data_IF_602597451861
#
_entry.id   IF_602597451861
#
_cell.length_a   1.000
_cell.length_b   1.000
_cell.length_c   1.000
_cell.angle_alpha   90.00
_cell.angle_beta   90.00
_cell.angle_gamma   90.00
#
_symmetry.space_group_name_H-M   'P 1'
#
loop_
_entity.id
_entity.type
_entity.pdbx_description
1 polymer ?
#
# COMPACT_ATOMS: atom_id res chain seq x y z
N UNK A 1 -27.86 -7.34 35.07
CA UNK A 1 -28.78 -7.79 33.34
C UNK A 1 -28.27 -6.88 32.67
N UNK A 2 -27.22 -7.66 32.12
CA UNK A 2 -26.14 -7.38 31.02
C UNK A 2 -26.38 -7.87 29.63
N UNK A 3 -26.80 -6.26 29.09
CA UNK A 3 -27.07 -6.59 27.36
C UNK A 3 -25.71 -7.10 26.47
N UNK A 4 -25.94 -8.24 25.77
CA UNK A 4 -25.04 -8.70 24.85
C UNK A 4 -24.77 -7.74 23.77
N UNK A 5 -24.17 -7.42 23.85
CA UNK A 5 -23.22 -6.44 22.65
C UNK A 5 -22.88 -7.06 21.04
N UNK A 6 -23.61 -7.34 20.33
CA UNK A 6 -23.48 -8.09 19.12
C UNK A 6 -22.28 -7.24 18.32
N UNK A 7 -21.50 -7.81 17.60
CA UNK A 7 -20.59 -7.28 16.52
C UNK A 7 -21.03 -6.99 15.06
N UNK A 8 -21.21 -5.92 15.00
CA UNK A 8 -22.09 -5.65 13.55
C UNK A 8 -20.88 -6.85 12.42
N UNK A 9 -21.92 -7.50 11.87
CA UNK A 9 -21.66 -8.24 10.64
C UNK A 9 -21.84 -7.94 9.45
N UNK A 10 -20.80 -7.66 8.08
CA UNK A 10 -21.00 -7.30 7.02
C UNK A 10 -21.35 -8.15 6.81
N UNK A 11 -22.35 -7.92 5.59
CA UNK A 11 -23.01 -8.80 4.31
C UNK A 11 -22.33 -9.49 3.77
N UNK A 12 -22.04 -10.66 3.43
CA UNK A 12 -20.61 -10.87 2.35
C UNK A 12 -21.64 -10.99 1.43
N UNK A 13 -20.92 -10.87 0.09
CA UNK A 13 -21.48 -10.86 -1.16
C UNK A 13 -21.16 -11.89 -1.71
N UNK A 14 -22.41 -12.70 -2.40
CA UNK A 14 -22.61 -13.55 -2.45
C UNK A 14 -22.45 -13.94 -3.93
N UNK A 15 -21.52 -13.30 -4.71
CA UNK A 15 -20.66 -13.75 -5.87
C UNK A 15 -19.25 -14.84 -6.15
N UNK A 16 -18.88 -14.84 -4.98
CA UNK A 16 -17.83 -15.52 -4.73
C UNK A 16 -17.76 -17.05 -5.00
N UNK A 17 -19.09 -17.80 -4.85
CA UNK A 17 -19.06 -19.00 -5.01
C UNK A 17 -20.14 -19.60 -5.71
N UNK A 18 -19.74 -19.90 -7.04
CA UNK A 18 -20.77 -20.77 -7.81
C UNK A 18 -20.18 -20.86 -9.17
N UNK A 19 -19.86 -22.25 -9.62
CA UNK A 19 -19.98 -22.63 -11.16
C UNK A 19 -19.18 -22.22 -12.19
N UNK A 20 -18.78 -23.25 -13.12
CA UNK A 20 -18.14 -22.93 -14.53
C UNK A 20 -19.11 -22.43 -15.46
N UNK A 21 -18.86 -21.06 -16.06
CA UNK A 21 -18.94 -20.98 -17.23
C UNK A 21 -18.07 -21.03 -18.89
N UNK A 22 -18.04 -21.95 -19.29
CA UNK A 22 -17.42 -21.96 -20.28
C UNK A 22 -18.20 -20.99 -21.42
N UNK A 23 -17.82 -19.69 -21.20
CA UNK A 23 -18.52 -18.60 -22.29
C UNK A 23 -17.39 -17.80 -22.51
N UNK A 24 -16.91 -18.34 -23.90
CA UNK A 24 -15.78 -17.57 -24.45
C UNK A 24 -16.72 -16.48 -25.30
N UNK A 25 -16.66 -15.52 -24.69
CA UNK A 25 -16.78 -13.77 -24.80
C UNK A 25 -16.08 -13.35 -25.40
N UNK A 26 -15.65 -13.37 -27.11
CA UNK A 26 -14.61 -12.72 -27.79
C UNK A 26 -15.05 -10.58 -26.67
N UNK A 27 -14.02 -10.44 -26.42
CA UNK A 27 -13.96 -8.81 -26.10
C UNK A 27 -14.17 -8.30 -27.69
N UNK A 28 -15.67 -7.91 -27.99
CA UNK A 28 -16.06 -7.14 -29.41
C UNK A 28 -14.74 -5.92 -28.61
N UNK A 29 -14.38 -5.32 -29.63
CA UNK A 29 -13.09 -4.57 -30.00
C UNK A 29 -14.13 -3.13 -29.92
N UNK A 30 -15.00 -3.03 -29.32
CA UNK A 30 -16.01 -1.27 -29.77
C UNK A 30 -15.71 -0.78 -28.55
N UNK A 31 -14.88 0.25 -29.00
CA UNK A 31 -14.96 1.73 -28.06
C UNK A 31 -14.59 1.98 -27.03
N UNK A 32 -13.45 2.16 -26.97
CA UNK A 32 -12.88 2.72 -25.54
C UNK A 32 -13.70 3.55 -25.00
N UNK A 33 -14.61 3.35 -23.94
CA UNK A 33 -15.10 4.10 -23.54
C UNK A 33 -14.27 5.82 -22.64
N UNK A 34 -14.24 6.50 -23.07
CA UNK A 34 -12.92 7.87 -23.11
C UNK A 34 -13.72 8.34 -22.00
N UNK A 35 -14.83 8.09 -21.46
CA UNK A 35 -16.07 8.93 -20.52
C UNK A 35 -16.03 7.95 -19.39
N UNK A 36 -15.79 8.53 -17.89
CA UNK A 36 -15.90 7.97 -16.69
C UNK A 36 -17.81 7.31 -16.86
N UNK A 37 -18.12 5.87 -16.71
CA UNK A 37 -19.15 5.40 -16.42
C UNK A 37 -19.47 5.61 -15.09
N UNK A 38 -21.19 5.93 -14.82
CA UNK A 38 -21.71 6.39 -13.37
C UNK A 38 -22.65 5.20 -13.22
N UNK A 39 -22.75 4.83 -12.61
CA UNK A 39 -24.12 3.69 -11.68
C UNK A 39 -24.44 4.53 -10.32
N UNK A 40 -25.99 4.58 -10.18
CA UNK A 40 -26.05 5.15 -9.00
C UNK A 40 -25.33 6.09 -8.08
N UNK A 41 -24.41 7.26 -9.33
CA UNK A 41 -23.93 8.27 -8.67
C UNK A 41 -22.74 7.62 -8.34
N UNK A 42 -22.18 6.72 -8.12
CA UNK A 42 -20.80 5.92 -8.22
C UNK A 42 -19.88 5.95 -9.52
N UNK A 43 -18.92 5.88 -9.55
CA UNK A 43 -18.02 5.72 -10.98
C UNK A 43 -18.04 4.02 -10.97
N UNK A 44 -18.18 3.34 -12.10
CA UNK A 44 -18.27 1.98 -12.29
C UNK A 44 -16.67 1.66 -13.21
N UNK A 45 -16.47 2.46 -13.72
CA UNK A 45 -15.60 2.32 -14.78
C UNK A 45 -14.75 3.21 -15.40
N UNK A 46 -13.62 3.38 -15.81
CA UNK A 46 -13.58 4.76 -17.28
C UNK A 46 -12.13 4.64 -17.72
N UNK A 47 -11.59 5.34 -18.58
CA UNK A 47 -10.33 4.73 -19.26
C UNK A 47 -9.44 5.96 -17.79
N UNK A 48 -8.15 5.18 -17.96
CA UNK A 48 -7.14 5.04 -17.40
C UNK A 48 -6.57 7.14 -17.02
N UNK A 49 -7.39 7.52 -18.10
CA UNK A 49 -7.13 9.18 -18.35
C UNK A 49 -8.04 9.69 -17.55
N UNK A 50 -9.43 9.46 -17.99
CA UNK A 50 -10.41 9.90 -17.30
C UNK A 50 -10.62 9.35 -15.85
N UNK A 51 -10.01 8.42 -15.46
CA UNK A 51 -9.94 8.78 -13.86
C UNK A 51 -8.76 9.14 -13.19
N UNK A 52 -7.70 9.83 -14.13
CA UNK A 52 -6.48 10.22 -13.70
C UNK A 52 -6.87 11.98 -13.77
N UNK A 53 -7.98 12.20 -14.85
CA UNK A 53 -8.50 13.50 -14.98
C UNK A 53 -9.30 13.74 -13.51
N UNK A 54 -10.00 12.67 -13.26
CA UNK A 54 -10.88 12.80 -11.87
C UNK A 54 -10.16 13.32 -11.07
N UNK A 55 -8.64 12.44 -10.60
CA UNK A 55 -8.18 12.44 -9.08
C UNK A 55 -7.24 14.06 -9.31
N UNK A 56 -7.14 14.70 -9.75
CA UNK A 56 -6.62 16.09 -9.81
C UNK A 56 -7.57 17.26 -10.04
N UNK A 57 -7.53 17.99 -9.09
CA UNK A 57 -8.71 18.92 -8.20
C UNK A 57 -8.44 19.92 -9.56
N UNK A 58 -9.78 20.45 -9.83
CA UNK A 58 -10.03 22.12 -10.40
C UNK A 58 -10.27 22.83 -9.73
N UNK A 59 -10.92 23.97 -10.62
CA UNK A 59 -11.78 25.40 -9.54
C UNK A 59 -12.91 25.06 -9.09
N UNK A 60 -13.49 24.12 -9.41
CA UNK A 60 -15.12 23.69 -9.31
C UNK A 60 -15.13 22.60 -8.63
N UNK A 61 -14.30 21.48 -8.19
CA UNK A 61 -13.73 20.55 -8.17
C UNK A 61 -12.66 20.09 -7.32
N UNK A 62 -13.52 19.13 -5.82
CA UNK A 62 -11.57 18.70 -4.87
C UNK A 62 -12.32 17.14 -5.39
N UNK A 63 -11.85 15.64 -5.65
CA UNK A 63 -12.24 14.45 -5.40
C UNK A 63 -12.46 14.21 -3.71
N UNK A 64 -13.18 13.40 -3.41
CA UNK A 64 -13.90 12.83 -2.52
C UNK A 64 -12.51 12.25 -1.89
N UNK A 65 -12.65 11.94 -0.35
CA UNK A 65 -11.81 11.05 0.44
C UNK A 65 -11.50 9.75 -0.19
N UNK A 66 -12.94 9.41 -0.38
CA UNK A 66 -12.82 7.56 -0.44
C UNK A 66 -12.20 7.15 -1.95
N UNK A 67 -12.25 8.17 -2.84
CA UNK A 67 -12.12 8.17 -4.31
C UNK A 67 -10.47 8.69 -4.31
N UNK A 68 -9.92 9.37 -3.42
CA UNK A 68 -8.20 9.50 -3.84
C UNK A 68 -7.93 8.50 -3.12
N UNK A 69 -8.46 7.94 -1.75
CA UNK A 69 -8.02 6.97 -1.65
C UNK A 69 -7.62 5.41 -2.19
N UNK A 70 -8.95 5.33 -2.98
CA UNK A 70 -9.39 4.00 -3.50
C UNK A 70 -8.27 4.01 -5.04
N UNK A 71 -8.69 4.87 -5.20
CA UNK A 71 -7.83 4.99 -7.12
C UNK A 71 -6.12 5.15 -6.72
N UNK A 72 -5.87 5.48 -5.56
CA UNK A 72 -3.95 5.47 -5.30
C UNK A 72 -3.69 4.70 -4.84
N UNK A 73 -5.05 3.39 -4.20
CA UNK A 73 -4.61 2.10 -3.85
C UNK A 73 -4.48 1.46 -4.97
N UNK A 74 -5.28 1.47 -5.72
CA UNK A 74 -5.69 0.48 -6.71
C UNK A 74 -5.08 0.62 -7.85
N UNK A 75 -4.84 2.04 -7.96
CA UNK A 75 -3.81 2.32 -9.68
C UNK A 75 -2.28 1.29 -9.31
N UNK A 76 -1.99 1.34 -8.03
CA UNK A 76 -0.65 0.23 -8.77
C UNK A 76 -0.78 -0.76 -9.58
N UNK A 77 -1.63 -1.32 -9.78
CA UNK A 77 -2.35 -2.48 -10.42
C UNK A 77 -1.80 -2.32 -11.74
N UNK A 78 -2.59 -0.98 -12.06
CA UNK A 78 -2.09 -0.79 -13.84
C UNK A 78 -1.01 0.84 -14.17
N UNK A 79 -1.01 1.15 -13.13
CA UNK A 79 0.11 2.48 -13.44
C UNK A 79 1.25 2.78 -11.95
N UNK A 80 2.33 3.01 -12.78
CA UNK A 80 3.62 2.95 -11.10
C UNK A 80 2.77 4.14 -10.56
N UNK A 81 3.44 4.44 -9.47
CA UNK A 81 2.95 5.72 -8.34
C UNK A 81 3.87 7.07 -9.33
N UNK A 82 5.27 7.07 -9.89
CA UNK A 82 5.95 8.03 -10.30
C UNK A 82 5.53 8.27 -11.61
N UNK A 83 4.92 7.67 -12.57
CA UNK A 83 4.30 7.54 -13.75
C UNK A 83 2.80 8.40 -13.37
N UNK A 84 1.72 8.44 -12.49
CA UNK A 84 0.67 8.86 -12.18
C UNK A 84 1.45 9.65 -11.55
N UNK A 85 1.82 10.84 -10.77
CA UNK A 85 2.82 11.89 -10.39
C UNK A 85 3.04 12.31 -11.65
N UNK A 86 3.87 11.60 -12.85
CA UNK A 86 4.02 12.70 -14.17
C UNK A 86 3.13 13.07 -14.76
N UNK A 87 1.64 12.29 -14.88
CA UNK A 87 0.33 12.90 -15.35
C UNK A 87 -0.54 13.57 -14.55
N UNK A 88 -0.24 13.50 -13.50
CA UNK A 88 -0.92 14.52 -12.49
C UNK A 88 -0.08 16.13 -12.33
N UNK A 89 1.24 15.86 -12.36
CA UNK A 89 2.20 17.14 -12.89
C UNK A 89 1.43 18.10 -14.24
N UNK A 90 1.13 16.72 -14.73
CA UNK A 90 1.28 17.68 -16.14
C UNK A 90 -0.10 17.62 -16.04
N UNK A 91 -1.26 17.48 -15.71
CA UNK A 91 -2.52 18.13 -15.80
C UNK A 91 -2.30 19.57 -14.97
N UNK A 92 -1.47 19.24 -13.73
CA UNK A 92 -1.84 20.58 -13.11
C UNK A 92 -0.82 21.83 -13.39
N UNK A 93 0.47 21.51 -14.62
CA UNK A 93 0.85 22.52 -15.25
C UNK A 93 -0.16 23.09 -16.29
N UNK A 94 -0.63 22.36 -17.23
CA UNK A 94 -1.56 22.61 -17.91
C UNK A 94 -2.68 23.63 -17.77
N UNK A 95 -3.47 23.23 -16.35
CA UNK A 95 -4.57 24.13 -16.03
C UNK A 95 -3.82 25.55 -15.40
N UNK A 96 -2.70 25.11 -14.56
CA UNK A 96 -1.95 26.34 -14.30
C UNK A 96 -1.90 27.54 -15.73
N UNK A 97 -1.32 27.15 -16.75
CA UNK A 97 -1.20 27.53 -17.82
C UNK A 97 -2.42 28.75 -18.61
N UNK A 98 -3.48 27.74 -18.15
CA UNK A 98 -4.86 28.40 -18.47
C UNK A 98 -5.74 29.18 -17.79
N UNK A 99 -5.09 29.23 -16.79
CA UNK A 99 -5.48 30.10 -15.58
C UNK A 99 -4.60 31.79 -15.69
N UNK A 100 -3.35 31.51 -16.10
CA UNK A 100 -2.18 32.77 -16.35
C UNK A 100 -2.59 33.37 -17.62
N UNK A 101 -2.79 32.39 -18.57
CA UNK A 101 -3.60 32.89 -20.10
C UNK A 101 -5.07 33.60 -19.83
N UNK A 102 -5.65 33.46 -18.92
CA UNK A 102 -7.02 33.69 -19.03
C UNK A 102 -6.89 35.52 -18.47
N UNK A 103 -8.64 35.45 -17.87
CA UNK A 103 -8.82 37.14 -17.28
C UNK A 103 -8.08 37.28 -15.89
N UNK A 104 -8.21 38.86 -15.68
CA UNK A 104 -7.76 39.29 -14.08
C UNK A 104 -8.53 38.11 -13.00
N UNK A 105 -9.65 37.70 -13.40
CA UNK A 105 -10.50 37.03 -12.53
C UNK A 105 -10.18 35.48 -12.18
N UNK A 106 -9.73 34.73 -13.57
CA UNK A 106 -8.98 33.97 -13.39
C UNK A 106 -7.56 33.82 -12.94
N UNK A 107 -6.73 34.62 -13.20
CA UNK A 107 -5.46 34.72 -12.42
C UNK A 107 -5.24 35.05 -10.95
N UNK A 108 -6.56 35.52 -10.30
CA UNK A 108 -6.85 35.61 -9.02
C UNK A 108 -6.91 34.32 -8.56
N UNK A 109 -7.94 33.25 -9.24
CA UNK A 109 -7.79 31.79 -8.63
C UNK A 109 -6.89 31.25 -8.66
N UNK A 110 -5.54 31.83 -8.95
CA UNK A 110 -4.50 30.74 -8.85
C UNK A 110 -3.75 30.41 -7.62
N UNK A 111 -4.02 30.88 -6.58
CA UNK A 111 -3.79 31.01 -5.44
C UNK A 111 -4.92 29.72 -5.00
N UNK A 112 -5.95 29.47 -4.76
CA UNK A 112 -7.14 28.71 -4.43
C UNK A 112 -6.82 27.51 -5.38
N UNK A 113 -6.27 27.54 -6.68
CA UNK A 113 -5.98 26.28 -7.39
C UNK A 113 -4.56 25.79 -6.79
N UNK A 114 -3.65 25.93 -6.72
CA UNK A 114 -2.57 25.97 -5.79
C UNK A 114 -2.41 24.85 -4.20
N UNK A 115 -3.93 25.92 -3.44
CA UNK A 115 -4.30 25.55 -2.20
C UNK A 115 -4.82 23.93 -2.18
N UNK A 116 -5.20 23.80 -3.46
CA UNK A 116 -6.27 22.13 -3.62
C UNK A 116 -5.31 21.63 -4.22
N UNK A 117 -4.38 21.93 -5.34
CA UNK A 117 -2.84 20.54 -5.33
C UNK A 117 -2.40 20.39 -4.38
N UNK A 118 -1.64 20.95 -3.24
CA UNK A 118 -0.97 20.86 -2.21
C UNK A 118 -1.61 20.03 -1.23
N UNK A 119 -2.90 20.46 -1.37
CA UNK A 119 -3.83 19.21 -0.79
C UNK A 119 -3.97 17.84 -1.19
N UNK A 120 -4.14 17.57 -1.97
CA UNK A 120 -3.94 16.28 -2.83
C UNK A 120 -2.64 15.88 -2.87
N UNK A 121 -1.56 16.43 -2.67
CA UNK A 121 -0.44 16.17 -2.57
C UNK A 121 0.06 15.41 -1.09
N UNK A 122 -0.39 16.34 -0.48
CA UNK A 122 -0.52 16.17 1.29
C UNK A 122 -1.23 15.13 1.25
N UNK A 123 -2.79 14.95 0.95
CA UNK A 123 -2.79 13.58 1.61
C UNK A 123 -2.30 12.57 0.70
N UNK A 124 -1.73 12.19 -0.69
CA UNK A 124 -1.03 11.38 -1.12
C UNK A 124 0.11 11.05 -0.27
N UNK A 125 1.21 11.87 0.18
CA UNK A 125 2.40 11.52 1.03
C UNK A 125 1.87 11.58 2.62
N UNK A 126 0.87 11.84 2.65
CA UNK A 126 0.52 11.19 4.45
C UNK A 126 -0.79 9.68 4.51
N UNK A 127 -1.13 9.32 3.51
CA UNK A 127 -1.81 8.07 3.13
C UNK A 127 -0.66 6.92 2.60
N UNK A 128 0.16 7.37 1.38
CA UNK A 128 0.92 6.51 0.98
C UNK A 128 2.23 6.83 0.69
N UNK A 129 3.26 7.42 1.84
CA UNK A 129 4.56 7.68 1.93
C UNK A 129 5.60 6.91 1.44
N UNK A 130 5.63 5.94 0.98
CA UNK A 130 6.84 4.58 0.24
C UNK A 130 6.24 5.10 -1.44
N UNK A 131 5.20 5.51 -2.08
CA UNK A 131 5.05 5.88 -3.43
C UNK A 131 6.07 7.58 -3.99
N UNK A 132 6.70 7.88 -3.06
CA UNK A 132 8.05 8.74 -2.80
C UNK A 132 9.35 7.80 -2.41
N UNK A 133 9.66 6.94 -2.12
CA UNK A 133 10.66 6.20 -1.32
C UNK A 133 11.70 6.32 -2.99
N UNK A 134 11.03 6.16 -4.03
CA UNK A 134 12.38 6.16 -4.85
C UNK A 134 12.54 7.52 -6.12
N UNK A 135 13.66 7.57 -6.38
CA UNK A 135 14.04 9.13 -6.80
C UNK A 135 13.16 9.56 -7.79
N UNK A 136 12.57 8.77 -8.40
CA UNK A 136 11.97 9.35 -9.39
C UNK A 136 11.05 10.04 -9.47
N UNK A 137 9.78 9.48 -8.10
CA UNK A 137 8.67 9.87 -8.19
C UNK A 137 9.02 11.13 -6.96
N UNK A 138 10.13 10.97 -6.05
CA UNK A 138 10.88 11.98 -5.33
C UNK A 138 10.94 13.97 -6.01
N UNK A 139 11.78 13.14 -7.37
CA UNK A 139 11.95 14.44 -8.77
C UNK A 139 10.48 14.47 -8.89
N UNK A 140 9.52 13.92 -9.07
CA UNK A 140 8.34 14.49 -9.65
C UNK A 140 7.30 15.16 -8.73
N UNK A 141 7.20 14.93 -7.52
CA UNK A 141 7.04 15.41 -6.53
C UNK A 141 7.08 17.32 -6.23
N UNK A 142 8.74 16.77 -6.11
CA UNK A 142 9.78 18.35 -6.24
C UNK A 142 9.15 19.36 -7.66
N UNK A 143 9.41 18.22 -8.49
CA UNK A 143 8.59 19.51 -9.52
C UNK A 143 7.58 20.14 -9.81
N UNK A 144 6.69 19.56 -9.15
CA UNK A 144 5.14 19.97 -9.36
C UNK A 144 5.38 21.11 -8.04
N UNK A 145 5.68 20.69 -6.99
CA UNK A 145 5.83 21.50 -5.63
C UNK A 145 6.47 22.96 -6.13
N UNK A 146 7.54 22.74 -7.08
CA UNK A 146 8.29 24.24 -7.71
C UNK A 146 7.15 24.77 -8.38
N UNK A 147 6.57 24.14 -9.06
CA UNK A 147 5.55 25.02 -9.52
C UNK A 147 4.83 25.61 -9.55
N UNK A 148 4.13 24.95 -8.29
CA UNK A 148 2.96 25.43 -7.41
C UNK A 148 3.69 26.94 -6.51
N UNK A 149 5.15 26.56 -6.22
CA UNK A 149 5.42 28.03 -5.43
C UNK A 149 5.04 28.88 -6.25
N UNK A 150 5.99 29.65 -7.41
CA UNK A 150 5.28 30.39 -7.92
C UNK A 150 3.86 31.23 -7.91
N UNK A 151 2.63 30.63 -7.89
CA UNK A 151 1.79 30.92 -7.69
C UNK A 151 1.64 31.53 -6.14
N UNK A 152 2.46 32.19 -5.17
CA UNK A 152 2.68 32.60 -4.25
C UNK A 152 3.64 33.04 -3.49
N UNK A 153 4.54 34.09 -4.63
CA UNK A 153 5.75 34.72 -4.34
C UNK A 153 5.79 35.37 -3.38
N UNK A 154 5.01 36.42 -3.35
CA UNK A 154 5.18 37.71 -2.19
C UNK A 154 4.89 37.16 -0.78
N UNK A 155 3.98 35.83 -0.16
CA UNK A 155 4.07 35.69 1.02
C UNK A 155 4.49 34.72 1.43
N UNK A 156 5.35 33.93 0.85
CA UNK A 156 5.82 32.57 1.24
C UNK A 156 5.21 31.58 1.30
N UNK A 157 3.67 31.17 1.50
CA UNK A 157 2.93 30.73 2.35
C UNK A 157 2.95 29.30 2.08
N UNK A 158 2.86 29.19 0.90
CA UNK A 158 2.86 27.63 0.25
C UNK A 158 4.11 27.18 0.16
N UNK A 159 5.23 27.89 -0.06
CA UNK A 159 6.77 27.09 0.27
C UNK A 159 6.45 26.52 1.67
N UNK A 160 6.38 27.85 2.59
CA UNK A 160 6.13 26.86 4.03
C UNK A 160 5.49 25.74 4.05
N UNK A 161 4.58 25.58 3.44
CA UNK A 161 3.52 24.48 3.45
C UNK A 161 4.27 23.23 2.89
N UNK A 162 4.69 23.24 1.76
CA UNK A 162 5.20 22.23 0.95
C UNK A 162 6.58 21.89 1.25
N UNK A 163 7.62 23.00 1.92
CA UNK A 163 8.86 22.52 2.50
C UNK A 163 8.23 21.63 4.33
N UNK A 164 7.04 21.79 4.69
CA UNK A 164 6.65 20.97 5.84
C UNK A 164 6.13 19.68 5.67
N UNK A 165 5.46 19.92 4.50
CA UNK A 165 5.08 18.42 3.60
C UNK A 165 6.07 17.18 3.45
N UNK A 166 6.98 18.05 2.70
CA UNK A 166 8.33 17.40 2.22
C UNK A 166 9.08 16.65 3.54
N UNK A 167 9.38 17.68 4.34
CA UNK A 167 10.25 17.08 5.85
C UNK A 167 9.22 16.32 6.55
N UNK A 168 8.03 16.08 6.64
CA UNK A 168 7.34 15.32 7.11
C UNK A 168 7.43 13.85 6.58
N UNK A 169 7.29 14.03 5.36
CA UNK A 169 7.22 12.64 4.18
C UNK A 169 8.91 11.93 4.53
N UNK A 170 9.99 12.60 4.53
CA UNK A 170 11.36 12.33 4.72
C UNK A 170 11.45 11.41 5.74
N UNK A 171 11.14 12.28 7.13
CA UNK A 171 10.81 11.86 8.25
C UNK A 171 10.07 10.32 8.25
N UNK A 172 8.95 10.32 7.90
CA UNK A 172 8.42 9.09 7.78
C UNK A 172 9.10 8.20 7.02
N UNK A 173 9.35 8.36 5.81
CA UNK A 173 10.42 7.29 4.74
C UNK A 173 11.90 6.87 5.40
N UNK A 174 12.46 7.75 6.61
CA UNK A 174 13.32 7.33 7.68
C UNK A 174 13.60 6.35 8.98
N UNK A 175 12.28 7.10 9.39
CA UNK A 175 11.68 5.81 10.17
C UNK A 175 11.52 4.63 10.14
N UNK A 176 10.84 4.09 8.34
CA UNK A 176 10.63 3.00 8.09
C UNK A 176 12.23 2.01 7.85
N UNK A 177 12.35 3.40 6.90
CA UNK A 177 14.30 2.83 6.89
C UNK A 177 14.75 2.30 7.96
N UNK A 178 14.76 2.97 8.89
CA UNK A 178 15.66 2.46 10.57
C UNK A 178 15.13 1.77 10.85
N UNK A 179 13.60 0.97 11.00
CA UNK A 179 13.13 -0.02 11.68
C UNK A 179 13.10 -1.61 10.35
N UNK A 180 13.51 -1.25 9.01
CA UNK A 180 14.02 -2.18 8.55
C UNK A 180 15.21 -3.00 8.71
N UNK A 181 16.34 -1.77 8.85
CA UNK A 181 17.46 -1.69 9.10
C UNK A 181 17.76 -2.75 10.53
N UNK A 182 17.10 -2.12 11.64
CA UNK A 182 17.25 -3.34 12.82
C UNK A 182 16.63 -4.52 12.55
N UNK A 183 15.33 -4.55 11.85
CA UNK A 183 14.87 -6.20 11.35
C UNK A 183 15.58 -6.66 10.82
N UNK A 184 16.71 -5.94 9.75
CA UNK A 184 17.39 -7.07 9.23
C UNK A 184 18.46 -7.66 10.06
N UNK A 185 19.18 -7.18 10.87
CA UNK A 185 19.92 -7.44 12.12
C UNK A 185 19.56 -8.17 12.89
N UNK A 186 18.39 -8.15 13.50
CA UNK A 186 17.63 -9.37 14.05
C UNK A 186 17.19 -10.79 13.17
N UNK A 187 17.14 -10.36 12.09
CA UNK A 187 17.37 -11.69 10.51
C UNK A 187 18.54 -12.31 10.46
N UNK A 188 19.33 -12.65 11.76
CA UNK A 188 20.31 -13.67 11.77
C UNK A 188 19.50 -14.75 10.51
N UNK A 189 20.42 -15.10 9.34
CA UNK A 189 20.04 -16.50 9.13
C UNK A 189 20.27 -17.39 9.81
N UNK A 190 19.51 -18.24 10.07
CA UNK A 190 19.90 -20.07 10.72
C UNK A 190 20.30 -20.47 9.53
N UNK A 191 21.94 -19.92 9.62
CA UNK A 191 22.62 -21.06 7.99
C UNK A 191 22.56 -22.49 8.82
N UNK A 192 22.24 -22.75 7.32
CA UNK A 192 22.07 -24.58 7.44
C UNK A 192 20.79 -25.30 7.71
N UNK A 193 19.89 -24.96 6.47
CA UNK A 193 19.08 -25.75 6.00
C UNK A 193 19.79 -26.73 4.67
N UNK A 194 21.58 -27.31 5.26
CA UNK A 194 21.95 -27.99 4.35
C UNK A 194 21.95 -29.50 4.93
N UNK A 195 21.09 -30.25 5.75
CA UNK A 195 21.10 -31.40 6.79
C UNK A 195 19.74 -31.98 7.15
N UNK A 196 18.95 -31.97 6.36
CA UNK A 196 17.70 -32.38 6.64
C UNK A 196 17.50 -33.30 6.92
N UNK A 197 18.24 -34.50 7.02
CA UNK A 197 18.56 -35.70 7.34
C UNK A 197 19.93 -36.16 7.94
N UNK A 198 20.32 -35.63 9.03
CA UNK A 198 21.02 -35.98 9.87
C UNK A 198 21.01 -36.16 11.21
N UNK A 199 20.24 -37.08 12.28
CA UNK A 199 20.10 -37.37 13.69
C UNK A 199 21.30 -36.64 14.22
N UNK A 200 21.22 -35.21 14.38
CA UNK A 200 21.68 -34.66 15.72
C UNK A 200 21.14 -35.14 16.59
N UNK A 201 22.26 -35.15 17.70
CA UNK A 201 21.43 -35.64 18.99
C UNK A 201 20.63 -35.43 19.61
N UNK A 202 19.04 -35.36 20.35
CA UNK A 202 18.37 -34.79 20.45
C UNK A 202 18.47 -33.77 22.03
N UNK A 203 19.62 -34.31 22.48
CA UNK A 203 20.00 -33.27 23.75
C UNK A 203 20.76 -32.59 23.63
N UNK A 204 20.05 -31.32 22.50
CA UNK A 204 20.50 -29.82 22.56
C UNK A 204 19.30 -29.02 22.23
N UNK A 205 17.77 -29.66 21.87
CA UNK A 205 16.64 -29.02 21.74
C UNK A 205 15.52 -28.60 22.68
N UNK A 206 15.96 -27.27 23.50
CA UNK A 206 15.48 -26.46 24.46
C UNK A 206 13.32 -26.84 24.46
N UNK A 207 12.93 -27.76 25.44
CA UNK A 207 11.72 -27.46 25.12
C UNK A 207 11.06 -26.36 25.50
N UNK A 208 9.82 -25.98 24.84
CA UNK A 208 9.50 -24.89 24.89
C UNK A 208 9.04 -24.30 26.16
N UNK A 209 8.77 -25.35 27.21
CA UNK A 209 8.35 -25.07 28.81
C UNK A 209 9.93 -24.86 29.43
N UNK A 210 10.98 -25.05 28.54
CA UNK A 210 12.05 -24.51 29.25
C UNK A 210 12.75 -23.13 28.74
N UNK A 211 11.88 -22.58 27.81
CA UNK A 211 11.97 -21.56 27.32
C UNK A 211 10.98 -20.59 28.33
N UNK A 212 9.58 -20.61 27.97
CA UNK A 212 8.74 -20.32 29.30
C UNK A 212 7.80 -21.00 29.95
N UNK A 213 7.87 -20.96 30.81
CA UNK A 213 7.13 -21.96 31.50
C UNK A 213 5.74 -21.82 32.13
N UNK A 214 5.73 -20.43 31.76
CA UNK A 214 4.09 -19.68 32.24
C UNK A 214 2.97 -19.38 30.40
N UNK A 215 2.44 -20.05 30.54
CA UNK A 215 1.39 -20.13 29.11
C UNK A 215 1.05 -18.57 28.73
N UNK A 216 1.04 -17.94 29.58
CA UNK A 216 0.10 -16.54 29.86
C UNK A 216 0.89 -15.49 29.07
N UNK A 217 2.33 -15.79 29.22
CA UNK A 217 3.38 -14.80 29.40
C UNK A 217 3.66 -15.72 27.99
N UNK A 218 4.17 -16.80 27.47
CA UNK A 218 4.64 -17.12 26.30
C UNK A 218 3.49 -16.77 24.89
N UNK A 219 2.08 -16.84 25.53
CA UNK A 219 1.04 -16.13 24.34
C UNK A 219 0.95 -14.32 24.28
N UNK A 220 1.28 -13.67 25.56
CA UNK A 220 1.65 -12.34 25.73
C UNK A 220 2.51 -12.06 24.58
N UNK A 221 3.65 -12.62 24.42
CA UNK A 221 5.00 -12.45 23.95
C UNK A 221 4.77 -12.66 22.46
N UNK A 222 4.31 -13.57 21.77
CA UNK A 222 4.03 -14.46 20.65
C UNK A 222 3.01 -12.65 20.09
N UNK A 223 2.19 -12.94 20.51
CA UNK A 223 1.05 -11.43 20.42
C UNK A 223 1.35 -10.21 19.87
N UNK A 224 2.66 -9.92 20.79
CA UNK A 224 3.22 -8.71 20.50
C UNK A 224 3.83 -8.90 19.34
N UNK A 225 4.94 -10.18 18.82
CA UNK A 225 5.95 -9.96 18.02
C UNK A 225 4.51 -10.19 16.71
N UNK A 226 3.58 -10.71 16.81
CA UNK A 226 2.84 -10.73 15.25
C UNK A 226 2.24 -9.42 15.39
N UNK A 227 1.60 -8.45 16.37
CA UNK A 227 1.40 -7.40 16.26
C UNK A 227 2.25 -6.54 15.59
N UNK A 228 3.54 -6.35 16.17
CA UNK A 228 4.40 -5.86 15.30
C UNK A 228 4.65 -6.25 13.55
N UNK A 229 4.62 -7.27 13.52
CA UNK A 229 4.60 -8.05 12.05
C UNK A 229 2.90 -7.63 11.24
N UNK A 230 1.85 -7.53 11.75
CA UNK A 230 0.79 -7.37 10.88
C UNK A 230 0.55 -6.10 10.92
N UNK A 231 1.20 -5.15 11.89
CA UNK A 231 1.49 -3.47 11.93
C UNK A 231 2.01 -2.77 10.43
N UNK A 232 2.98 -3.97 10.03
CA UNK A 232 3.74 -3.47 9.24
C UNK A 232 3.44 -4.44 7.53
N UNK A 233 2.26 -4.40 7.73
CA UNK A 233 1.60 -4.66 6.75
C UNK A 233 0.41 -3.80 6.46
N UNK A 234 1.06 -3.05 4.65
CA UNK A 234 0.34 -1.76 4.67
C UNK A 234 -0.97 -2.50 3.54
N UNK A 235 -1.79 -1.68 3.09
CA UNK A 235 -2.91 -1.97 2.05
C UNK A 235 -1.84 -1.79 0.71
N UNK A 236 -1.16 -1.15 0.31
CA UNK A 236 -0.34 -1.22 -0.98
C UNK A 236 0.37 -2.40 -0.91
N UNK A 237 0.57 -3.10 0.15
CA UNK A 237 1.23 -4.78 -0.22
C UNK A 237 0.38 -5.61 -0.14
N UNK A 238 -1.06 -5.42 -0.05
CA UNK A 238 -1.78 -6.48 -0.62
C UNK A 238 -2.41 -6.31 -2.19
N UNK A 239 -2.25 -5.32 -2.38
CA UNK A 239 -2.34 -4.52 -4.15
C UNK A 239 -1.22 -5.48 -5.11
N UNK A 240 -0.12 -5.61 -4.57
CA UNK A 240 0.78 -6.43 -4.99
C UNK A 240 0.49 -8.00 -5.36
N UNK A 241 0.06 -8.43 -4.67
CA UNK A 241 -1.09 -9.81 -4.40
C UNK A 241 -1.73 -10.17 -6.10
N UNK A 242 -3.27 -8.71 -5.55
CA UNK A 242 -3.99 -9.10 -6.99
C UNK A 242 -3.47 -8.53 -8.32
N UNK A 243 -2.46 -8.01 -8.10
CA UNK A 243 -1.56 -7.73 -9.64
C UNK A 243 -0.26 -8.78 -9.45
N UNK A 244 -0.51 -9.82 -9.43
CA UNK A 244 0.16 -10.83 -9.69
C UNK A 244 -0.68 -12.35 -9.89
N UNK A 245 -1.81 -12.41 -9.42
CA UNK A 245 -2.98 -13.60 -9.61
C UNK A 245 -3.28 -14.18 -11.02
N UNK A 246 -2.68 -13.17 -12.03
CA UNK A 246 -3.56 -13.08 -13.13
C UNK A 246 -2.15 -13.98 -14.07
N UNK A 247 -1.02 -13.93 -13.43
CA UNK A 247 0.26 -15.02 -13.92
C UNK A 247 0.44 -16.38 -13.79
N UNK A 248 -0.12 -17.10 -14.61
CA UNK A 248 -0.31 -18.17 -14.34
C UNK A 248 1.32 -19.01 -14.75
N UNK A 249 2.09 -18.15 -15.32
CA UNK A 249 3.17 -18.69 -15.79
C UNK A 249 4.51 -18.25 -14.62
N UNK A 250 4.58 -19.63 -13.95
CA UNK A 250 5.16 -19.66 -12.51
C UNK A 250 6.73 -19.48 -12.81
N UNK A 251 7.48 -18.74 -13.61
CA UNK A 251 8.93 -18.46 -13.81
C UNK A 251 9.22 -17.28 -14.78
N UNK A 252 8.62 -16.34 -14.92
CA UNK A 252 8.87 -14.72 -15.02
C UNK A 252 8.36 -13.58 -15.06
N UNK A 253 7.55 -13.72 -13.62
CA UNK A 253 7.18 -12.22 -13.29
C UNK A 253 8.22 -12.27 -11.55
N UNK A 254 9.53 -12.39 -11.77
CA UNK A 254 10.28 -11.68 -10.71
C UNK A 254 9.87 -10.26 -11.11
N UNK A 255 8.84 -9.50 -10.72
CA UNK A 255 8.50 -8.16 -10.57
C UNK A 255 9.43 -7.97 -8.91
N UNK A 256 9.84 -7.23 -8.80
CA UNK A 256 11.27 -6.49 -7.63
C UNK A 256 10.70 -7.54 -6.32
N UNK A 257 11.09 -8.26 -5.94
CA UNK A 257 11.00 -9.69 -4.83
C UNK A 257 11.06 -8.73 -3.26
N UNK A 258 11.57 -7.58 -3.70
CA UNK A 258 11.86 -6.40 -2.87
C UNK A 258 10.21 -5.56 -1.96
N UNK A 259 9.42 -5.98 -3.14
CA UNK A 259 7.84 -5.19 -2.70
C UNK A 259 7.31 -6.21 -1.42
N UNK A 260 6.72 -7.53 -1.68
CA UNK A 260 6.06 -8.42 -0.74
C UNK A 260 6.31 -8.69 0.55
N UNK A 261 7.51 -7.76 1.07
CA UNK A 261 8.64 -8.36 2.23
C UNK A 261 7.97 -8.80 2.80
N UNK A 262 7.23 -7.68 3.59
CA UNK A 262 5.86 -7.82 4.92
C UNK A 262 5.33 -9.41 4.89
N UNK A 263 4.56 -9.33 3.77
CA UNK A 263 3.37 -10.18 3.84
C UNK A 263 4.51 -11.41 3.47
N UNK A 264 5.42 -11.80 2.84
CA UNK A 264 5.99 -12.86 2.83
C UNK A 264 6.86 -13.28 4.02
N UNK A 265 7.27 -12.14 5.23
CA UNK A 265 7.67 -12.24 6.42
C UNK A 265 6.43 -12.79 7.16
N UNK A 266 5.52 -12.46 7.37
CA UNK A 266 4.12 -12.44 8.24
C UNK A 266 3.91 -14.05 8.00
N UNK A 267 3.52 -14.46 6.36
CA UNK A 267 3.49 -15.82 6.13
C UNK A 267 4.69 -17.02 7.13
N UNK A 268 5.88 -16.78 6.20
CA UNK A 268 6.78 -17.20 7.41
C UNK A 268 7.27 -17.63 8.51
N UNK A 269 6.54 -16.09 9.43
CA UNK A 269 6.48 -16.74 10.12
C UNK A 269 5.16 -17.48 10.89
N UNK A 270 4.14 -17.05 10.77
CA UNK A 270 2.85 -18.13 11.11
C UNK A 270 3.40 -19.79 10.70
N UNK A 271 4.05 -20.12 9.66
CA UNK A 271 4.52 -20.92 9.01
C UNK A 271 5.69 -21.82 9.92
N UNK A 272 6.41 -20.79 10.50
CA UNK A 272 7.04 -20.96 11.63
C UNK A 272 6.41 -22.07 12.89
N UNK A 273 5.57 -20.59 13.15
CA UNK A 273 5.12 -20.69 14.48
C UNK A 273 4.28 -22.51 14.58
N UNK A 274 3.13 -22.81 13.41
CA UNK A 274 2.55 -23.98 13.01
C UNK A 274 3.82 -24.52 13.63
N UNK A 275 4.62 -24.67 12.79
CA UNK A 275 5.92 -26.13 12.75
C UNK A 275 6.23 -26.44 14.49
N UNK A 276 6.64 -25.23 14.96
CA UNK A 276 7.35 -25.36 16.11
C UNK A 276 5.64 -25.69 17.38
N UNK A 277 4.43 -25.33 16.84
CA UNK A 277 3.37 -26.38 17.67
C UNK A 277 3.41 -27.79 17.63
N UNK A 278 3.20 -27.95 16.03
CA UNK A 278 3.37 -29.24 15.60
C UNK A 278 4.29 -30.75 16.02
N UNK A 279 5.53 -29.92 15.83
CA UNK A 279 6.74 -30.72 16.20
C UNK A 279 6.86 -30.50 18.00
N UNK A 280 6.32 -29.74 18.92
CA UNK A 280 6.21 -29.84 20.12
C UNK A 280 5.13 -30.73 20.69
N UNK A 281 3.95 -30.71 19.76
CA UNK A 281 2.69 -31.89 20.35
C UNK A 281 3.32 -33.40 19.32
N UNK A 282 3.98 -33.42 18.40
CA UNK A 282 4.49 -34.82 18.21
C UNK A 282 5.84 -35.59 18.99
N UNK A 283 6.70 -34.71 19.71
CA UNK A 283 7.87 -34.85 20.93
C UNK A 283 6.82 -35.62 21.50
N UNK A 284 5.88 -34.88 22.30
CA UNK A 284 5.03 -35.68 23.14
C UNK A 284 4.79 -36.79 23.20
N UNK A 285 4.04 -37.26 21.83
CA UNK A 285 4.04 -38.63 21.37
C UNK A 285 4.55 -39.90 21.74
N UNK A 286 5.65 -38.90 20.90
CA UNK A 286 6.59 -40.74 20.98
C UNK A 286 7.26 -40.84 22.22
N UNK A 287 7.16 -40.00 23.19
CA UNK A 287 8.02 -40.40 24.36
C UNK A 287 7.03 -40.99 25.44
N UNK A 288 5.57 -41.60 25.36
CA UNK A 288 5.10 -42.14 26.30
C UNK A 288 4.47 -43.57 25.38
N UNK A 289 5.40 -44.24 24.75
CA UNK A 289 5.74 -45.43 24.12
C UNK A 289 6.47 -46.25 25.07
#
# INVERSE_FOLDING_TARGET
MCASETMPQTPIFSSMLGSSCSGQVQPDMGERCVDPVYQDGNIVSGSLEALIERLVPTMDYYPDRTYIFTFLLSSRVFIHPHELLAKVGQMCIKQKQQLEAGTEAEKAKLKSFAAKIIQLLKEWTETFPYDFQDEKSMKELKEIAHRITQCDEENGTVKKIISQMTQNLLMALSARSQYQEIKEKFRQPATDKGTILKTKPQSTQKDILSVCCDPLILAQQLTHIELERVSNIYPEDLMQIVSHMDSLDNHKCRGDVTKTYNLEAYDNWFNCLSMLVATEICRVGTSRR
#
